data_IF_104655080574
#
_entry.id   IF_104655080574
#
_cell.length_a   1.000
_cell.length_b   1.000
_cell.length_c   1.000
_cell.angle_alpha   90.00
_cell.angle_beta   90.00
_cell.angle_gamma   90.00
#
_symmetry.space_group_name_H-M   'P 1'
#
loop_
_entity.id
_entity.type
_entity.pdbx_description
1 polymer ?
#
# COMPACT_ATOMS: atom_id res chain seq x y z
N UNK A 1 -39.65 -11.58 9.85
CA UNK A 1 -38.82 -10.76 11.14
C UNK A 1 -37.21 -11.59 10.50
N UNK A 2 -36.84 -10.47 10.29
CA UNK A 2 -35.12 -10.64 9.74
C UNK A 2 -34.64 -11.36 10.91
N UNK A 3 -34.53 -12.08 11.41
CA UNK A 3 -33.45 -13.13 12.60
C UNK A 3 -31.95 -12.49 12.47
N UNK A 4 -32.04 -11.02 13.80
CA UNK A 4 -30.65 -10.29 13.61
C UNK A 4 -29.16 -11.00 13.95
N UNK A 5 -29.70 -12.52 14.49
CA UNK A 5 -28.01 -13.00 14.02
C UNK A 5 -27.95 -13.73 12.98
N UNK A 6 -28.77 -13.54 12.13
CA UNK A 6 -28.27 -14.11 10.58
C UNK A 6 -27.99 -12.98 10.13
N UNK A 7 -28.37 -11.96 10.37
CA UNK A 7 -27.77 -10.58 9.43
C UNK A 7 -26.28 -10.08 10.42
N UNK A 8 -25.70 -10.56 11.12
CA UNK A 8 -24.78 -10.49 12.12
C UNK A 8 -24.01 -11.39 11.62
N UNK A 9 -24.17 -12.42 11.04
CA UNK A 9 -23.10 -13.72 11.12
C UNK A 9 -22.88 -13.36 9.60
N UNK A 10 -23.69 -12.76 8.57
CA UNK A 10 -23.46 -12.45 7.59
C UNK A 10 -22.40 -11.41 6.54
N UNK A 11 -22.49 -10.40 8.08
CA UNK A 11 -22.51 -9.14 8.31
C UNK A 11 -20.30 -9.54 8.58
N UNK A 12 -20.76 -10.24 9.11
CA UNK A 12 -19.33 -11.04 10.17
C UNK A 12 -18.20 -11.63 8.58
N UNK A 13 -18.81 -12.57 7.61
CA UNK A 13 -19.04 -13.62 6.97
C UNK A 13 -18.23 -12.75 5.94
N UNK A 14 -18.58 -11.59 5.46
CA UNK A 14 -18.87 -10.89 4.45
C UNK A 14 -17.38 -9.84 4.96
N UNK A 15 -17.55 -9.41 6.10
CA UNK A 15 -15.91 -8.83 6.60
C UNK A 15 -15.02 -9.07 6.49
N UNK A 16 -14.82 -10.57 6.87
CA UNK A 16 -13.64 -11.98 6.51
C UNK A 16 -13.14 -12.13 4.85
N UNK A 17 -13.94 -12.23 4.11
CA UNK A 17 -14.47 -12.42 2.85
C UNK A 17 -13.53 -10.72 2.48
N UNK A 18 -13.66 -10.26 2.50
CA UNK A 18 -13.00 -8.74 2.33
C UNK A 18 -11.63 -8.35 2.79
N UNK A 19 -11.76 -9.13 3.76
CA UNK A 19 -9.88 -9.54 4.47
C UNK A 19 -9.45 -9.67 3.34
N UNK A 20 -9.42 -11.42 2.72
CA UNK A 20 -8.92 -12.15 1.83
C UNK A 20 -8.68 -11.80 0.44
N UNK A 21 -9.55 -10.67 0.20
CA UNK A 21 -9.50 -9.37 -1.34
C UNK A 21 -8.53 -9.05 -1.19
N UNK A 22 -8.56 -8.46 0.34
CA UNK A 22 -7.79 -6.58 0.15
C UNK A 22 -5.69 -7.16 -0.30
N UNK A 23 -5.58 -8.47 0.20
CA UNK A 23 -4.41 -8.97 -0.43
C UNK A 23 -4.17 -9.73 -1.51
N UNK A 24 -5.03 -9.53 -2.47
CA UNK A 24 -4.59 -9.92 -3.67
C UNK A 24 -3.34 -9.13 -4.35
N UNK A 25 -2.63 -9.96 -5.13
CA UNK A 25 -1.45 -9.38 -5.87
C UNK A 25 -1.66 -8.36 -6.62
N UNK A 26 -3.53 -8.54 -7.50
CA UNK A 26 -3.58 -7.62 -8.02
C UNK A 26 -4.02 -6.03 -7.78
N UNK A 27 -4.78 -6.08 -6.57
CA UNK A 27 -4.80 -5.29 -5.70
C UNK A 27 -3.99 -4.69 -5.02
N UNK A 28 -2.83 -5.26 -4.10
CA UNK A 28 -1.95 -5.09 -4.39
C UNK A 28 -0.55 -4.15 -5.21
N UNK A 29 -1.04 -4.43 -6.38
CA UNK A 29 0.03 -4.09 -7.75
C UNK A 29 -0.59 -2.90 -8.01
N UNK A 30 -2.05 -2.33 -8.14
CA UNK A 30 -2.57 -1.68 -8.13
C UNK A 30 -2.23 -0.56 -7.34
N UNK A 31 -2.08 -0.80 -5.86
CA UNK A 31 -2.54 0.34 -5.27
C UNK A 31 -0.51 0.79 -5.33
N UNK A 32 0.13 0.01 -5.23
CA UNK A 32 1.53 0.48 -5.34
C UNK A 32 1.71 1.65 -6.64
N UNK A 33 1.16 0.97 -8.21
CA UNK A 33 1.28 2.13 -8.99
C UNK A 33 0.36 3.52 -8.53
N UNK A 34 -0.77 3.42 -7.90
CA UNK A 34 -1.10 4.25 -7.56
C UNK A 34 -0.55 5.17 -6.76
N UNK A 35 0.34 4.95 -5.67
CA UNK A 35 1.25 5.90 -5.03
C UNK A 35 2.17 6.20 -5.90
N UNK A 36 2.73 5.14 -7.10
CA UNK A 36 4.16 5.70 -7.62
C UNK A 36 3.45 6.88 -8.38
N UNK A 37 2.80 6.87 -9.03
CA UNK A 37 2.02 7.91 -9.90
C UNK A 37 1.97 8.98 -9.17
N UNK A 38 1.15 8.90 -7.95
CA UNK A 38 0.66 10.36 -7.16
C UNK A 38 1.82 10.79 -7.00
N UNK A 39 3.38 10.05 -6.35
CA UNK A 39 4.32 10.77 -5.93
C UNK A 39 5.36 11.34 -6.73
N UNK A 40 5.31 10.80 -8.20
CA UNK A 40 5.81 11.16 -9.51
C UNK A 40 5.30 12.74 -9.62
N UNK A 41 3.85 12.94 -9.85
CA UNK A 41 2.84 13.83 -10.11
C UNK A 41 3.43 15.21 -9.32
N UNK A 42 3.66 15.11 -7.89
CA UNK A 42 3.92 15.93 -6.91
C UNK A 42 5.21 16.23 -6.63
N UNK A 43 6.30 15.81 -7.59
CA UNK A 43 7.85 16.09 -7.53
C UNK A 43 7.99 16.50 -8.64
N UNK A 44 9.52 17.12 -8.73
CA UNK A 44 10.16 17.32 -9.78
C UNK A 44 10.42 16.14 -11.06
N UNK A 45 10.52 15.91 -12.35
CA UNK A 45 10.80 15.09 -13.40
C UNK A 45 11.83 14.45 -12.72
N UNK A 46 13.09 14.80 -12.22
CA UNK A 46 13.94 14.24 -12.42
C UNK A 46 14.30 13.44 -10.55
N UNK A 47 13.19 13.81 -9.79
CA UNK A 47 12.94 13.23 -8.82
C UNK A 47 11.92 11.83 -8.96
N UNK A 48 11.20 12.38 -9.71
CA UNK A 48 10.46 10.96 -9.96
C UNK A 48 10.35 10.04 -10.72
N UNK A 49 11.89 10.05 -11.65
CA UNK A 49 12.00 9.10 -12.38
C UNK A 49 12.84 8.05 -11.13
N UNK A 50 13.44 8.63 -9.90
CA UNK A 50 13.78 7.92 -8.50
C UNK A 50 13.24 7.17 -8.09
N UNK A 51 11.57 7.23 -8.47
CA UNK A 51 10.74 6.61 -7.61
C UNK A 51 10.01 5.09 -8.25
N UNK A 52 10.22 4.11 -7.98
CA UNK A 52 10.49 2.67 -9.06
C UNK A 52 9.60 1.79 -7.99
N UNK A 53 8.49 1.28 -8.09
CA UNK A 53 7.51 0.18 -7.84
C UNK A 53 7.82 -0.64 -8.41
N UNK A 54 8.35 -2.65 -8.59
CA UNK A 54 8.13 -3.41 -9.20
C UNK A 54 7.82 -4.67 -8.64
N UNK A 55 6.98 -5.07 -9.23
CA UNK A 55 6.21 -6.23 -8.89
C UNK A 55 7.04 -7.84 -9.40
N UNK A 56 7.87 -8.26 -8.57
CA UNK A 56 8.18 -9.61 -8.98
C UNK A 56 7.03 -10.52 -9.88
N UNK A 57 7.85 -10.99 -10.85
CA UNK A 57 6.69 -11.65 -12.26
C UNK A 57 6.28 -12.98 -11.63
N UNK A 58 7.11 -13.96 -10.97
CA UNK A 58 7.29 -15.41 -10.48
C UNK A 58 6.33 -15.08 -9.28
N UNK A 59 6.79 -14.29 -8.20
CA UNK A 59 6.34 -14.28 -6.72
C UNK A 59 5.97 -12.39 -7.19
N UNK A 60 4.55 -13.03 -7.30
CA UNK A 60 3.44 -11.66 -7.24
C UNK A 60 3.56 -11.03 -5.84
N UNK A 61 3.91 -11.50 -4.64
CA UNK A 61 3.57 -10.94 -3.56
C UNK A 61 4.39 -10.18 -3.13
N UNK A 62 5.82 -10.18 -3.74
CA UNK A 62 7.16 -9.59 -3.66
C UNK A 62 7.26 -8.40 -5.06
N UNK A 63 7.62 -7.53 -4.02
CA UNK A 63 7.80 -5.94 -4.26
C UNK A 63 8.74 -5.58 -4.33
N UNK A 64 9.83 -5.46 -4.90
CA UNK A 64 11.03 -4.02 -4.94
C UNK A 64 10.21 -3.01 -4.96
N UNK A 65 10.98 -2.31 -4.29
CA UNK A 65 10.86 -0.13 -4.05
C UNK A 65 12.29 0.63 -3.97
N UNK A 66 12.30 1.29 -5.16
CA UNK A 66 13.59 2.29 -5.53
C UNK A 66 12.90 3.46 -5.36
N UNK A 67 14.06 4.34 -4.46
CA UNK A 67 13.69 5.46 -3.73
C UNK A 67 14.71 6.16 -3.90
N UNK A 68 15.07 7.44 -4.19
CA UNK A 68 16.22 8.28 -4.05
C UNK A 68 15.91 8.67 -2.06
N UNK A 69 16.95 9.11 -1.74
CA UNK A 69 16.13 10.00 -0.09
C UNK A 69 15.90 10.74 -0.23
N UNK A 70 15.60 11.48 -0.89
CA UNK A 70 15.25 13.05 -1.35
C UNK A 70 13.61 12.73 -1.36
N UNK A 71 12.87 11.76 -2.19
CA UNK A 71 11.83 11.09 -2.47
C UNK A 71 10.99 10.41 -1.56
N UNK A 72 12.05 10.09 -0.50
CA UNK A 72 11.46 8.97 0.56
C UNK A 72 10.25 10.10 1.40
N UNK A 73 10.07 11.45 1.83
CA UNK A 73 9.01 11.67 2.51
C UNK A 73 8.10 11.98 1.63
N UNK A 74 7.92 12.64 0.37
CA UNK A 74 7.18 12.35 -0.25
C UNK A 74 6.37 10.81 -0.66
N UNK A 75 6.85 10.16 -0.60
CA UNK A 75 6.39 8.70 -1.00
C UNK A 75 5.54 8.48 0.67
N UNK A 76 6.43 8.55 1.59
CA UNK A 76 5.60 8.05 2.87
C UNK A 76 3.92 9.00 3.21
N UNK A 77 4.42 10.39 2.94
CA UNK A 77 3.43 11.30 2.60
C UNK A 77 1.78 10.59 1.90
N UNK A 78 2.72 10.24 0.54
CA UNK A 78 1.79 9.97 -0.02
C UNK A 78 0.85 8.55 -0.08
N UNK A 79 1.91 7.52 0.81
CA UNK A 79 1.40 6.32 1.17
C UNK A 79 0.03 6.50 2.04
N UNK A 80 0.68 7.09 3.34
CA UNK A 80 -0.35 8.06 4.24
C UNK A 80 -1.52 8.59 3.83
N UNK A 81 -1.76 9.29 2.92
CA UNK A 81 -3.14 9.73 2.12
C UNK A 81 -4.02 8.60 1.51
N UNK A 82 -3.33 7.75 0.78
CA UNK A 82 -4.12 7.00 0.51
C UNK A 82 -4.20 5.71 1.55
N UNK A 83 -3.77 5.93 2.31
CA UNK A 83 -4.13 4.52 3.59
C UNK A 83 -5.95 4.45 3.76
N UNK A 84 -6.71 5.47 4.35
CA UNK A 84 -7.90 6.21 4.57
C UNK A 84 -8.89 5.56 2.95
N UNK A 85 -8.19 4.87 1.57
CA UNK A 85 -8.47 4.91 0.61
C UNK A 85 -8.86 3.20 0.14
N UNK A 86 -8.32 2.97 0.72
CA UNK A 86 -7.39 1.09 0.74
C UNK A 86 -8.82 0.18 1.37
N UNK A 87 -9.03 -0.64 0.45
CA UNK A 87 -9.61 -2.06 1.80
C UNK A 87 -8.62 -2.55 2.84
N UNK A 88 -9.21 -2.70 3.96
CA UNK A 88 -8.57 -2.45 5.40
C UNK A 88 -7.79 -3.50 5.30
N UNK A 89 -7.51 -4.82 4.80
CA UNK A 89 -6.44 -5.56 4.08
C UNK A 89 -5.14 -5.20 4.02
N UNK A 90 -5.79 -4.17 2.69
CA UNK A 90 -4.39 -3.41 2.09
C UNK A 90 -3.86 -2.32 3.18
N UNK A 91 -4.83 -1.57 3.51
CA UNK A 91 -4.60 -0.63 4.29
C UNK A 91 -2.94 -1.03 5.51
N UNK A 92 -3.48 -2.14 6.28
CA UNK A 92 -2.67 -2.98 6.64
C UNK A 92 -1.06 -3.33 6.39
N UNK A 93 -1.48 -3.75 5.29
CA UNK A 93 0.10 -4.12 4.67
C UNK A 93 0.66 -3.00 4.17
N UNK A 94 0.02 -1.38 3.38
CA UNK A 94 0.61 -0.50 3.29
C UNK A 94 1.58 -0.07 4.57
N UNK A 95 0.31 -0.09 5.65
CA UNK A 95 1.01 0.45 6.79
C UNK A 95 2.33 -0.20 7.37
N UNK A 96 2.49 -1.19 7.16
CA UNK A 96 3.74 -2.25 7.22
C UNK A 96 4.90 -1.70 6.19
N UNK A 97 4.31 -1.56 4.83
CA UNK A 97 5.07 -0.89 4.09
C UNK A 97 5.95 0.40 4.06
N UNK A 98 4.79 1.24 4.31
CA UNK A 98 5.16 2.06 5.39
C UNK A 98 6.02 2.77 6.07
N UNK A 99 6.08 1.59 6.99
CA UNK A 99 7.43 1.44 8.17
C UNK A 99 8.30 0.98 7.99
N UNK A 100 8.65 -0.03 6.90
CA UNK A 100 9.69 -0.32 6.67
C UNK A 100 10.37 0.60 6.05
N UNK A 101 9.63 1.02 4.83
CA UNK A 101 10.15 2.18 4.33
C UNK A 101 11.03 3.25 5.33
N UNK A 102 10.57 3.89 6.31
CA UNK A 102 10.96 4.69 7.19
C UNK A 102 11.47 4.28 7.76
N UNK A 103 12.03 3.01 8.33
CA UNK A 103 12.89 2.49 9.29
C UNK A 103 14.18 2.40 8.45
N UNK A 104 14.14 2.06 6.95
CA UNK A 104 15.26 2.11 6.04
C UNK A 104 15.67 3.89 5.91
N UNK A 105 15.10 4.54 5.78
CA UNK A 105 15.34 5.75 6.13
C UNK A 105 16.06 6.23 6.81
N UNK A 106 15.73 6.36 8.36
CA UNK A 106 16.64 6.30 9.33
C UNK A 106 17.60 5.84 9.68
N UNK A 107 17.77 4.70 9.46
CA UNK A 107 18.71 3.52 9.41
C UNK A 107 20.29 3.89 8.93
N UNK A 108 19.82 5.00 7.80
CA UNK A 108 21.24 5.83 7.18
C UNK A 108 21.41 7.10 7.74
N UNK A 109 21.02 7.22 9.02
CA UNK A 109 20.95 8.64 10.49
C UNK A 109 21.68 8.26 11.48
N UNK A 110 21.58 6.65 11.83
CA UNK A 110 22.32 6.27 13.03
C UNK A 110 23.73 5.70 12.71
#
# INVERSE_FOLDING_TARGET
MKNGTDDLILDYCNNITNLGGGLDPEVLAYWYKRVEDKAKEVCSKELGEKIVFTQNRILWMKFEIKLSKRAVPLVLETIRDFMPLMPYATALYFEKVYQLILDEFNRDYV
#
